data_IF_769252735287
#
_entry.id   IF_769252735287
#
_cell.length_a   1.000
_cell.length_b   1.000
_cell.length_c   1.000
_cell.angle_alpha   90.00
_cell.angle_beta   90.00
_cell.angle_gamma   90.00
#
_symmetry.space_group_name_H-M   'P 1'
#
loop_
_entity.id
_entity.type
_entity.pdbx_description
1 polymer ?
#
# COMPACT_ATOMS: atom_id res chain seq x y z
N UNK A 1 2.38 21.43 -15.61
CA UNK A 1 2.68 20.32 -16.20
C UNK A 1 3.91 20.34 -15.44
N UNK A 2 4.25 18.94 -13.94
CA UNK A 2 5.34 18.99 -13.09
C UNK A 2 6.59 18.30 -13.48
N UNK A 3 7.00 17.92 -15.39
CA UNK A 3 8.07 16.90 -15.54
C UNK A 3 8.37 15.78 -14.38
N UNK A 4 7.48 15.09 -13.72
CA UNK A 4 7.55 13.70 -13.00
C UNK A 4 7.53 12.71 -13.27
N UNK A 5 8.51 11.66 -13.84
CA UNK A 5 8.49 10.21 -13.92
C UNK A 5 7.26 9.52 -13.45
N UNK A 6 6.51 9.60 -14.43
CA UNK A 6 5.71 8.92 -13.58
C UNK A 6 5.15 7.36 -14.65
N UNK A 7 4.74 6.49 -13.74
CA UNK A 7 5.06 4.88 -13.92
C UNK A 7 3.18 4.55 -13.74
N UNK A 8 1.97 4.67 -14.71
CA UNK A 8 1.62 3.98 -14.37
C UNK A 8 0.67 2.35 -14.72
N UNK A 9 0.10 1.93 -13.68
CA UNK A 9 0.20 0.32 -13.87
C UNK A 9 -1.29 -0.30 -13.60
N UNK A 10 -1.50 -0.25 -15.11
CA UNK A 10 -2.92 -1.11 -15.17
C UNK A 10 -2.91 -2.13 -14.56
N UNK A 11 -3.30 -2.65 -13.13
CA UNK A 11 -3.51 -4.11 -12.33
C UNK A 11 -5.20 -4.11 -12.46
N UNK A 12 -5.94 -3.34 -12.47
CA UNK A 12 -7.69 -3.38 -12.31
C UNK A 12 -8.20 -4.83 -12.57
N UNK A 13 -8.01 -5.87 -13.73
CA UNK A 13 -8.34 -7.04 -13.77
C UNK A 13 -7.64 -8.09 -12.39
N UNK A 14 -6.85 -8.10 -11.84
CA UNK A 14 -5.98 -8.88 -10.88
C UNK A 14 -6.83 -8.19 -9.65
N UNK A 15 -6.68 -7.11 -9.39
CA UNK A 15 -7.71 -6.93 -8.11
C UNK A 15 -9.10 -7.14 -8.33
N UNK A 16 -9.43 -7.07 -9.12
CA UNK A 16 -11.45 -7.46 -9.51
C UNK A 16 -11.45 -8.50 -9.68
N UNK A 17 -10.52 -9.76 -9.99
CA UNK A 17 -10.96 -10.96 -9.81
C UNK A 17 -10.70 -11.53 -8.60
N UNK A 18 -9.78 -10.80 -8.13
CA UNK A 18 -9.04 -11.52 -6.67
C UNK A 18 -9.98 -11.17 -5.44
N UNK A 19 -11.25 -10.51 -5.85
CA UNK A 19 -12.12 -10.06 -4.85
C UNK A 19 -13.35 -10.58 -5.26
N UNK A 20 -13.70 -11.41 -6.26
CA UNK A 20 -14.92 -11.93 -7.12
C UNK A 20 -15.46 -13.04 -5.62
N UNK A 21 -16.55 -12.76 -5.32
CA UNK A 21 -17.53 -13.16 -4.63
C UNK A 21 -17.17 -13.28 -3.15
N UNK A 22 -16.08 -12.41 -2.63
CA UNK A 22 -15.73 -12.01 -1.37
C UNK A 22 -16.44 -11.04 -1.03
N UNK A 23 -16.88 -11.08 0.16
CA UNK A 23 -18.47 -10.78 0.84
C UNK A 23 -18.15 -9.86 2.16
N UNK A 24 -17.09 -10.31 2.91
CA UNK A 24 -16.43 -10.00 3.96
C UNK A 24 -15.63 -8.66 4.06
N UNK A 25 -15.47 -7.61 4.37
CA UNK A 25 -15.14 -6.26 4.26
C UNK A 25 -13.46 -6.49 5.18
N UNK A 26 -13.28 -7.63 5.65
CA UNK A 26 -11.90 -7.49 6.21
C UNK A 26 -10.91 -8.42 5.64
N UNK A 27 -11.34 -9.31 4.69
CA UNK A 27 -11.21 -10.20 3.93
C UNK A 27 -10.37 -9.41 2.53
N UNK A 28 -11.64 -8.85 2.23
CA UNK A 28 -11.07 -7.91 1.09
C UNK A 28 -10.16 -6.87 1.47
N UNK A 29 -10.05 -5.96 1.95
CA UNK A 29 -8.91 -5.08 2.71
C UNK A 29 -7.67 -6.05 2.71
N UNK A 30 -7.43 -6.94 3.09
CA UNK A 30 -5.91 -8.30 3.60
C UNK A 30 -5.94 -8.13 1.93
N UNK A 31 -6.95 -8.70 0.96
CA UNK A 31 -6.43 -8.67 -0.47
C UNK A 31 -6.14 -7.93 -0.98
N UNK A 32 -6.54 -6.37 -0.86
CA UNK A 32 -6.55 -5.38 -1.39
C UNK A 32 -4.67 -5.10 -1.20
N UNK A 33 -5.07 -5.00 0.08
CA UNK A 33 -3.60 -4.53 0.86
C UNK A 33 -2.28 -5.11 0.12
N UNK A 34 -2.14 -6.47 0.53
CA UNK A 34 -1.23 -7.44 -0.26
C UNK A 34 -0.99 -7.68 -2.02
N UNK A 35 -2.38 -7.05 -2.90
CA UNK A 35 -2.05 -7.10 -4.33
C UNK A 35 -1.56 -6.01 -4.64
N UNK A 36 -1.38 -4.49 -3.74
CA UNK A 36 -0.57 -3.40 -3.65
C UNK A 36 0.64 -3.66 -3.62
N UNK A 37 1.24 -4.06 -2.16
CA UNK A 37 2.28 -4.53 -2.15
C UNK A 37 2.84 -5.42 -3.37
N UNK A 38 2.38 -6.52 -3.68
CA UNK A 38 2.72 -7.26 -4.83
C UNK A 38 2.78 -6.31 -6.35
N UNK A 39 2.02 -5.74 -6.87
CA UNK A 39 2.60 -5.25 -7.78
C UNK A 39 3.55 -3.88 -7.71
N UNK A 40 3.30 -3.37 -6.44
CA UNK A 40 4.30 -2.28 -6.24
C UNK A 40 5.98 -2.80 -5.73
N UNK A 41 5.93 -3.41 -5.72
CA UNK A 41 6.88 -4.63 -5.69
C UNK A 41 7.77 -5.15 -6.88
N UNK A 42 6.91 -5.64 -7.87
CA UNK A 42 7.33 -6.30 -9.16
C UNK A 42 8.08 -4.68 -10.03
N UNK A 43 7.12 -4.35 -9.91
CA UNK A 43 7.41 -2.49 -10.31
C UNK A 43 8.49 -1.83 -9.91
N UNK A 44 8.91 -1.54 -8.73
CA UNK A 44 10.22 -1.52 -7.85
C UNK A 44 10.97 -2.03 -8.25
N UNK A 45 11.34 -3.36 -8.43
CA UNK A 45 11.98 -4.13 -9.04
C UNK A 45 12.90 -4.30 -10.70
N UNK A 46 12.14 -3.81 -11.41
CA UNK A 46 11.95 -3.37 -12.67
C UNK A 46 13.10 -2.15 -12.82
N UNK A 47 12.90 -1.14 -11.73
CA UNK A 47 14.00 0.19 -11.84
C UNK A 47 15.03 -0.13 -11.27
N UNK A 48 15.65 -1.31 -11.07
CA UNK A 48 16.62 -1.83 -9.97
C UNK A 48 17.02 -1.81 -8.73
N UNK A 49 15.52 -1.60 -7.87
CA UNK A 49 15.52 -1.36 -6.41
C UNK A 49 15.69 0.50 -6.21
N UNK A 50 15.29 0.78 -5.33
CA UNK A 50 15.41 1.56 -4.54
C UNK A 50 15.86 1.74 -3.58
N UNK A 51 16.92 3.09 -2.83
CA UNK A 51 17.70 3.40 -1.30
C UNK A 51 16.51 3.71 -0.49
N UNK A 52 15.23 4.25 -1.24
CA UNK A 52 14.31 5.18 -0.09
C UNK A 52 13.34 4.86 -0.81
N UNK A 53 12.16 4.80 0.65
CA UNK A 53 10.74 4.49 0.05
C UNK A 53 10.23 5.90 0.58
N UNK A 54 9.65 6.70 -0.39
CA UNK A 54 9.10 8.05 0.20
C UNK A 54 7.72 7.90 1.11
N UNK A 55 7.06 8.40 2.21
CA UNK A 55 5.46 7.91 2.30
C UNK A 55 5.51 9.35 2.56
N UNK A 56 3.87 9.59 2.67
CA UNK A 56 3.43 10.97 2.56
C UNK A 56 2.77 11.06 4.58
N UNK A 57 3.33 10.59 5.13
CA UNK A 57 2.92 10.75 6.84
C UNK A 57 2.79 11.67 7.16
N UNK A 58 2.03 12.36 7.52
CA UNK A 58 1.71 13.44 8.23
C UNK A 58 1.49 13.56 9.93
N UNK A 59 1.69 14.61 10.54
CA UNK A 59 2.24 14.95 11.65
C UNK A 59 1.17 14.21 12.64
N UNK A 60 0.11 13.81 12.44
CA UNK A 60 -1.24 13.55 13.34
C UNK A 60 -0.38 11.69 13.33
N UNK A 61 -0.64 11.18 12.34
CA UNK A 61 -0.15 10.13 12.39
C UNK A 61 1.48 9.45 12.94
N UNK A 62 2.28 10.64 12.94
CA UNK A 62 3.12 9.90 14.07
C UNK A 62 2.61 10.58 15.57
N UNK A 63 1.71 11.26 16.07
CA UNK A 63 1.07 11.68 17.09
C UNK A 63 0.51 9.91 17.45
N UNK A 64 -0.66 9.58 16.82
CA UNK A 64 -0.98 8.50 17.07
C UNK A 64 -0.51 7.35 17.01
N UNK A 65 1.05 6.60 16.57
CA UNK A 65 1.70 5.92 16.98
C UNK A 65 2.81 6.04 17.91
N UNK A 66 2.90 6.93 18.69
CA UNK A 66 3.10 7.65 19.85
C UNK A 66 2.26 7.14 20.99
N UNK A 67 2.13 5.57 21.27
CA UNK A 67 1.43 5.34 22.48
C UNK A 67 1.60 5.65 24.12
N UNK A 68 0.65 7.27 24.64
CA UNK A 68 1.14 7.50 25.94
C UNK A 68 0.51 6.37 26.52
N UNK A 69 1.34 5.87 27.42
CA UNK A 69 1.37 4.28 28.32
C UNK A 69 0.90 3.42 28.01
N UNK A 70 1.34 2.00 27.83
CA UNK A 70 1.33 0.91 28.86
C UNK A 70 0.27 -0.09 28.19
N UNK A 71 -0.35 0.23 27.15
CA UNK A 71 -1.16 -0.59 26.46
C UNK A 71 -0.86 -1.86 25.45
N UNK A 72 -0.82 -2.93 24.86
CA UNK A 72 -0.63 -3.40 23.31
C UNK A 72 -1.61 -2.45 22.11
N UNK A 73 -0.22 -1.86 21.47
CA UNK A 73 -1.50 -1.33 20.19
C UNK A 73 -1.35 -2.33 19.36
N UNK A 74 -2.91 -2.48 19.48
CA UNK A 74 -3.20 -4.16 18.26
C UNK A 74 -2.32 -5.69 18.27
#
# INVERSE_FOLDING_TARGET
HYNLPLILVDASDRFISALEGEADPEKKRKTIGRLFIEVFEEEAKKLGGADFLAQGTLYPDVIESVSFSGGPSV
#
